data_IF_810136355452
#
_entry.id   IF_810136355452
#
_cell.length_a   1.000
_cell.length_b   1.000
_cell.length_c   1.000
_cell.angle_alpha   90.00
_cell.angle_beta   90.00
_cell.angle_gamma   90.00
#
_symmetry.space_group_name_H-M   'P 1'
#
loop_
_entity.id
_entity.type
_entity.pdbx_description
1 polymer ?
#
# COMPACT_ATOMS: atom_id res chain seq x y z
N UNK A 1 -37.60 7.98 8.45
CA UNK A 1 -36.34 8.82 7.95
C UNK A 1 -36.00 8.14 7.59
N UNK A 2 -35.45 8.64 6.18
CA UNK A 2 -34.42 8.13 5.09
C UNK A 2 -33.29 7.82 5.49
N UNK A 3 -32.38 6.78 5.73
CA UNK A 3 -31.48 6.51 5.78
C UNK A 3 -30.72 6.35 4.45
N UNK A 4 -29.95 7.58 3.91
CA UNK A 4 -29.68 7.11 2.40
C UNK A 4 -27.68 6.95 3.29
N UNK A 5 -28.04 5.18 2.50
CA UNK A 5 -26.87 4.37 2.64
C UNK A 5 -26.15 5.25 1.38
N UNK A 6 -25.45 6.09 1.42
CA UNK A 6 -24.45 6.90 0.95
C UNK A 6 -24.07 5.53 -0.67
N UNK A 7 -23.87 5.43 -1.97
CA UNK A 7 -23.48 4.07 -2.76
C UNK A 7 -22.23 3.62 -2.19
N UNK A 8 -21.96 2.62 -1.94
CA UNK A 8 -20.41 2.42 -1.77
C UNK A 8 -19.46 2.72 -3.00
N UNK A 9 -18.57 3.10 -2.82
CA UNK A 9 -17.50 3.98 -3.61
C UNK A 9 -16.59 2.36 -3.56
N UNK A 10 -16.81 2.20 -4.99
CA UNK A 10 -15.48 1.10 -5.03
C UNK A 10 -14.41 1.48 -4.81
N UNK A 11 -13.55 0.62 -4.13
CA UNK A 11 -11.67 0.42 -3.34
C UNK A 11 -11.60 0.55 -4.92
N UNK A 12 -10.26 1.63 -5.70
CA UNK A 12 -9.81 1.81 -6.79
C UNK A 12 -8.36 2.46 -6.34
N UNK A 13 -7.65 1.66 -6.18
CA UNK A 13 -5.78 1.65 -5.75
C UNK A 13 -4.95 2.96 -7.13
N UNK A 14 -5.30 4.11 -6.59
CA UNK A 14 -4.52 5.12 -7.44
C UNK A 14 -3.79 6.39 -6.37
N UNK A 15 -2.70 6.43 -6.62
CA UNK A 15 -1.50 6.79 -5.42
C UNK A 15 -1.17 8.05 -6.10
N UNK A 16 -1.89 9.46 -5.51
CA UNK A 16 -1.10 10.74 -5.85
C UNK A 16 -1.60 11.71 -4.89
N UNK A 17 -1.09 12.10 -3.97
CA UNK A 17 -0.92 13.24 -3.34
C UNK A 17 -0.80 13.45 -1.66
N UNK A 18 -0.06 14.22 -1.22
CA UNK A 18 0.98 14.71 -0.12
C UNK A 18 0.83 14.37 1.29
N UNK A 19 0.99 13.78 2.15
CA UNK A 19 1.51 14.44 3.62
C UNK A 19 -0.07 13.96 4.81
N UNK A 20 0.69 13.03 5.70
CA UNK A 20 0.32 12.98 6.87
C UNK A 20 -0.30 12.07 7.28
N UNK A 21 0.15 10.54 7.99
CA UNK A 21 -0.45 9.47 8.59
C UNK A 21 -0.52 8.32 7.43
N UNK A 22 -1.39 9.24 6.35
CA UNK A 22 -1.89 8.30 4.66
C UNK A 22 -0.99 8.03 4.25
N UNK A 23 0.16 8.72 4.32
CA UNK A 23 0.91 7.96 3.19
C UNK A 23 1.86 6.68 3.55
N UNK A 24 1.36 5.77 4.81
CA UNK A 24 2.43 4.49 5.31
C UNK A 24 1.06 3.37 4.73
N UNK A 25 0.00 3.57 4.71
CA UNK A 25 -0.59 2.62 4.23
C UNK A 25 -1.31 2.51 2.54
N UNK A 26 -0.57 3.06 2.32
CA UNK A 26 -0.65 3.02 0.40
C UNK A 26 -2.25 3.45 -0.13
N UNK A 27 -3.29 3.98 1.03
CA UNK A 27 -4.48 4.08 -0.02
C UNK A 27 -4.29 5.46 -0.74
N UNK A 28 -5.42 4.78 -1.93
CA UNK A 28 -6.00 5.73 -2.94
C UNK A 28 -6.31 6.53 -2.37
N UNK A 29 -7.05 7.93 -3.91
CA UNK A 29 -7.20 8.82 -2.91
C UNK A 29 -8.70 8.87 -3.03
N UNK A 30 -9.58 8.40 -3.98
CA UNK A 30 -11.16 7.45 -3.57
C UNK A 30 -11.26 6.59 -2.20
N UNK A 31 -10.55 5.75 -1.99
CA UNK A 31 -10.52 4.86 -0.78
C UNK A 31 -10.21 6.00 0.63
N UNK A 32 -9.16 6.88 0.21
CA UNK A 32 -9.45 8.27 1.69
C UNK A 32 -10.41 8.72 1.64
N UNK A 33 -10.86 9.41 0.74
CA UNK A 33 -12.01 10.07 0.32
C UNK A 33 -13.64 9.36 1.64
N UNK A 34 -13.33 7.75 0.97
CA UNK A 34 -14.64 6.83 1.81
C UNK A 34 -14.32 7.06 3.27
N UNK A 35 -12.64 6.90 3.71
CA UNK A 35 -12.39 6.30 5.30
C UNK A 35 -13.15 8.03 5.40
N UNK A 36 -12.78 8.94 5.02
CA UNK A 36 -13.14 10.24 5.30
C UNK A 36 -14.30 10.97 6.11
N UNK A 37 -15.53 9.93 5.42
CA UNK A 37 -16.60 10.19 5.35
C UNK A 37 -17.33 9.16 6.60
N UNK A 38 -16.43 7.88 6.83
CA UNK A 38 -16.71 7.35 8.33
C UNK A 38 -16.43 7.90 9.25
N UNK A 39 -16.99 8.05 10.78
CA UNK A 39 -16.51 8.08 12.22
C UNK A 39 -15.05 8.16 12.15
N UNK A 40 -14.55 9.20 13.27
CA UNK A 40 -13.47 9.44 12.75
C UNK A 40 -12.83 7.83 13.91
N UNK A 41 -13.59 7.28 14.99
CA UNK A 41 -13.23 5.71 15.55
C UNK A 41 -13.20 5.08 14.40
N UNK A 42 -13.96 4.30 13.70
CA UNK A 42 -14.15 3.52 12.20
C UNK A 42 -13.07 4.05 11.80
N UNK A 43 -12.54 4.83 11.16
CA UNK A 43 -11.13 5.01 10.30
C UNK A 43 -9.80 4.75 11.26
N UNK A 44 -10.03 5.27 12.65
CA UNK A 44 -8.46 4.64 13.44
C UNK A 44 -8.59 3.48 13.05
N UNK A 45 -9.93 2.82 13.35
CA UNK A 45 -9.56 1.19 13.50
C UNK A 45 -9.65 0.61 11.99
N UNK A 46 -9.33 0.87 10.98
CA UNK A 46 -9.67 0.31 10.18
C UNK A 46 -8.08 0.99 9.41
N UNK A 47 -7.43 2.14 9.46
CA UNK A 47 -6.11 2.40 9.60
C UNK A 47 -5.41 1.69 9.97
N UNK A 48 -5.55 1.28 11.58
CA UNK A 48 -4.80 0.43 12.79
C UNK A 48 -4.54 -1.13 11.61
N UNK A 49 -5.94 -1.68 11.14
CA UNK A 49 -5.46 -3.24 10.84
C UNK A 49 -4.81 -3.15 9.56
N UNK A 50 -4.96 -2.11 8.55
CA UNK A 50 -4.48 -2.54 7.41
C UNK A 50 -3.07 -2.34 7.43
N UNK A 51 -3.00 -1.34 8.71
CA UNK A 51 -1.40 -0.87 9.08
C UNK A 51 -0.75 -2.83 9.61
N UNK A 52 -1.44 -3.24 10.38
CA UNK A 52 -1.32 -4.11 10.83
C UNK A 52 -1.02 -5.72 9.72
N UNK A 53 -1.89 -5.32 8.85
CA UNK A 53 -1.64 -6.43 7.66
C UNK A 53 -0.11 -5.69 6.68
N UNK A 54 0.14 -4.92 6.76
CA UNK A 54 1.62 -4.47 6.08
C UNK A 54 2.48 -4.96 6.88
N UNK A 55 2.60 -5.23 7.84
CA UNK A 55 3.82 -6.00 8.74
C UNK A 55 3.92 -7.48 8.30
N UNK A 56 3.03 -7.80 7.60
CA UNK A 56 2.85 -9.48 7.28
C UNK A 56 3.42 -9.12 5.29
N UNK A 57 3.70 -8.68 4.83
CA UNK A 57 4.17 -7.98 3.38
C UNK A 57 4.82 -9.15 2.76
N UNK A 58 5.88 -10.25 2.74
CA UNK A 58 6.85 -10.54 2.96
C UNK A 58 6.79 -11.60 1.77
N UNK A 59 5.37 -12.11 1.29
CA UNK A 59 5.44 -12.66 0.13
C UNK A 59 4.11 -12.97 -0.64
N UNK A 60 2.87 -11.84 -0.72
CA UNK A 60 1.99 -11.96 -1.49
C UNK A 60 0.90 -10.57 -1.74
N UNK A 61 1.28 -9.55 -2.44
CA UNK A 61 0.41 -8.82 -3.11
C UNK A 61 -1.36 -9.00 -2.85
N UNK A 62 -1.68 -10.33 -3.95
CA UNK A 62 -2.81 -10.74 -4.03
C UNK A 62 -3.34 -10.77 -2.44
N UNK A 63 -2.59 -11.68 -1.52
CA UNK A 63 -3.20 -12.13 -0.88
C UNK A 63 -3.25 -11.38 0.82
N UNK A 64 -2.60 -9.85 0.31
CA UNK A 64 -2.79 -8.44 1.40
C UNK A 64 -3.97 -7.76 0.64
N UNK A 65 -4.47 -7.80 -0.82
CA UNK A 65 -5.56 -6.93 -0.82
C UNK A 65 -6.98 -8.09 -0.63
N UNK A 66 -6.87 -9.43 -0.61
CA UNK A 66 -8.20 -10.09 0.03
C UNK A 66 -7.89 -9.71 1.24
N UNK A 67 -6.84 -9.46 1.99
CA UNK A 67 -7.12 -9.57 3.45
C UNK A 67 -7.81 -8.14 3.92
N UNK A 68 -7.34 -6.60 3.42
CA UNK A 68 -7.74 -5.98 3.29
C UNK A 68 -9.20 -5.71 3.12
N UNK A 69 -9.70 -6.16 1.95
CA UNK A 69 -11.16 -6.59 1.17
C UNK A 69 -12.28 -7.34 2.85
N UNK A 70 -11.49 -8.53 3.37
CA UNK A 70 -12.32 -8.95 4.07
C UNK A 70 -12.59 -8.54 5.55
N UNK A 71 -11.24 -7.77 5.69
CA UNK A 71 -11.39 -6.76 6.99
C UNK A 71 -12.49 -5.52 7.15
N UNK A 72 -12.59 -5.13 5.81
CA UNK A 72 -13.60 -3.94 5.64
C UNK A 72 -15.11 -4.36 5.25
N UNK A 73 -15.20 -5.74 4.73
CA UNK A 73 -15.88 -6.35 4.63
C UNK A 73 -16.87 -6.46 6.17
N UNK A 74 -16.27 -7.41 6.83
CA UNK A 74 -16.45 -7.52 7.88
C UNK A 74 -16.70 -6.23 9.07
N UNK A 75 -16.37 -5.65 9.09
CA UNK A 75 -16.86 -4.13 9.50
C UNK A 75 -17.95 -3.78 9.08
N UNK A 76 -18.21 -3.72 8.29
CA UNK A 76 -19.68 -2.76 7.37
C UNK A 76 -20.94 -3.91 7.55
N UNK A 77 -20.54 -5.11 8.21
CA UNK A 77 -21.46 -6.03 8.71
C UNK A 77 -21.80 -6.19 9.60
N UNK A 78 -20.87 -5.72 10.90
CA UNK A 78 -20.80 -5.15 12.32
C UNK A 78 -21.22 -4.36 12.37
N UNK A 79 -20.82 -3.24 11.33
CA UNK A 79 -21.95 -1.87 11.72
C UNK A 79 -23.34 -2.11 10.99
N UNK A 80 -23.58 -2.33 10.55
CA UNK A 80 -25.17 -3.13 9.68
C UNK A 80 -26.09 -3.74 10.94
N UNK A 81 -25.20 -4.77 11.69
CA UNK A 81 -25.94 -5.77 12.38
C UNK A 81 -25.78 -5.09 13.54
N UNK A 82 -25.28 -4.28 14.02
CA UNK A 82 -25.33 -3.23 15.05
C UNK A 82 -26.69 -1.91 15.47
N UNK A 83 -26.33 -1.49 13.97
CA UNK A 83 -27.64 -0.21 13.87
C UNK A 83 -28.84 -1.21 13.59
N UNK A 84 -29.27 -2.06 12.78
CA UNK A 84 -30.26 -3.42 12.96
C UNK A 84 -30.97 -3.58 14.11
N UNK A 85 -30.61 -4.09 14.98
CA UNK A 85 -30.46 -4.56 16.17
C UNK A 85 -31.04 -3.12 17.05
N UNK A 86 -30.33 -1.79 16.79
CA UNK A 86 -30.59 -0.91 17.60
C UNK A 86 -32.36 -0.39 16.51
N UNK A 87 -32.87 -0.95 16.00
CA UNK A 87 -34.19 -0.63 15.23
C UNK A 87 -34.85 -2.18 15.44
N UNK A 88 -34.44 -3.12 15.98
CA UNK A 88 -35.35 -4.50 15.89
C UNK A 88 -34.89 -5.13 17.04
N UNK A 89 -34.37 -4.62 18.23
CA UNK A 89 -34.33 -5.38 19.36
C UNK A 89 -35.37 -4.71 20.11
N UNK A 90 -36.66 -5.19 19.79
CA UNK A 90 -37.47 -5.91 21.06
C UNK A 90 -38.38 -6.57 20.15
N UNK A 91 -38.49 -7.69 19.81
CA UNK A 91 -39.70 -8.47 19.79
C UNK A 91 -39.06 -10.28 19.71
N UNK A 92 -39.15 -10.17 20.74
CA UNK A 92 -39.38 -11.59 21.30
C UNK A 92 -39.73 -12.69 20.25
N UNK A 93 -38.92 -13.70 19.43
CA UNK A 93 -39.26 -14.88 18.73
C UNK A 93 -38.01 -15.35 18.19
N UNK A 94 -37.03 -16.00 18.90
CA UNK A 94 -35.82 -16.21 18.62
C UNK A 94 -35.41 -17.19 19.26
N UNK A 95 -36.15 -18.20 20.30
CA UNK A 95 -35.84 -19.34 20.35
C UNK A 95 -36.39 -20.69 19.75
N UNK A 96 -37.79 -20.39 19.10
CA UNK A 96 -38.92 -20.92 18.20
C UNK A 96 -38.70 -21.31 16.65
N UNK A 97 -38.57 -20.32 16.15
CA UNK A 97 -38.79 -20.05 14.55
C UNK A 97 -37.32 -20.32 13.98
N UNK A 98 -36.27 -20.77 14.59
CA UNK A 98 -35.01 -20.10 14.04
C UNK A 98 -34.10 -21.68 13.33
N UNK A 99 -34.93 -22.87 13.41
CA UNK A 99 -34.32 -24.11 12.90
C UNK A 99 -34.84 -24.19 11.29
N UNK A 100 -36.44 -23.55 10.80
CA UNK A 100 -36.78 -23.30 9.69
C UNK A 100 -36.48 -22.13 9.05
N UNK A 101 -35.93 -21.12 9.33
CA UNK A 101 -36.28 -20.18 8.73
C UNK A 101 -34.72 -19.74 8.00
N UNK A 102 -33.64 -20.72 9.19
CA UNK A 102 -32.26 -20.65 8.63
C UNK A 102 -31.72 -20.55 6.94
N UNK A 103 -31.80 -22.32 6.12
CA UNK A 103 -32.30 -22.45 4.87
C UNK A 103 -33.26 -21.26 3.92
N UNK A 104 -34.32 -20.70 4.53
CA UNK A 104 -34.94 -20.01 3.75
C UNK A 104 -33.98 -18.80 2.91
N UNK A 105 -33.06 -18.13 4.37
CA UNK A 105 -32.56 -17.13 4.49
C UNK A 105 -31.63 -17.11 3.09
N UNK A 106 -30.65 -17.81 2.92
CA UNK A 106 -29.53 -18.29 2.42
C UNK A 106 -30.35 -18.46 1.21
N UNK A 107 -31.38 -19.51 0.42
CA UNK A 107 -32.18 -19.67 -0.27
C UNK A 107 -32.62 -18.37 -0.64
N UNK A 108 -33.54 -17.45 0.00
CA UNK A 108 -33.61 -16.11 -0.42
C UNK A 108 -32.96 -15.04 -1.00
N UNK A 109 -31.75 -15.19 -0.95
CA UNK A 109 -30.48 -14.34 -1.10
C UNK A 109 -29.81 -14.62 -2.66
N UNK A 110 -29.92 -16.19 -2.43
CA UNK A 110 -29.66 -17.06 -3.99
C UNK A 110 -30.39 -16.77 -4.97
N UNK A 111 -32.00 -17.30 -4.44
CA UNK A 111 -33.21 -16.52 -5.43
C UNK A 111 -32.77 -14.91 -5.72
N UNK A 112 -32.77 -14.15 -4.79
CA UNK A 112 -32.06 -12.35 -5.33
C UNK A 112 -30.91 -12.20 -5.92
N UNK A 113 -29.63 -13.06 -6.09
CA UNK A 113 -28.68 -12.87 -7.09
C UNK A 113 -29.22 -13.72 -8.21
N UNK A 114 -29.96 -14.51 -8.40
CA UNK A 114 -30.10 -15.49 -10.03
C UNK A 114 -31.13 -14.31 -10.38
N UNK A 115 -31.95 -13.94 -9.60
CA UNK A 115 -33.01 -12.61 -10.13
C UNK A 115 -32.61 -11.34 -10.45
N UNK A 116 -30.83 -10.77 -10.03
CA UNK A 116 -30.75 -9.59 -10.27
C UNK A 116 -29.86 -9.68 -11.62
N UNK A 117 -29.31 -10.93 -11.44
CA UNK A 117 -28.72 -11.84 -12.90
C UNK A 117 -28.91 -11.23 -13.86
N UNK A 118 -30.30 -12.15 -14.18
CA UNK A 118 -31.76 -12.72 -15.18
C UNK A 118 -32.12 -11.02 -15.58
N UNK A 119 -31.85 -10.42 -14.56
CA UNK A 119 -32.86 -9.14 -15.01
C UNK A 119 -31.38 -8.16 -15.92
N UNK A 120 -30.48 -8.26 -16.33
CA UNK A 120 -29.90 -7.42 -16.91
C UNK A 120 -29.72 -7.52 -18.61
N UNK A 121 -29.97 -6.28 -19.27
CA UNK A 121 -29.77 -6.16 -20.19
C UNK A 121 -28.41 -5.77 -21.33
N UNK A 122 -28.48 -6.20 -22.58
CA UNK A 122 -26.97 -5.75 -23.13
C UNK A 122 -26.63 -4.51 -23.46
N UNK A 123 -28.08 -3.62 -22.93
CA UNK A 123 -27.82 -1.98 -23.01
C UNK A 123 -27.98 -1.43 -21.98
N UNK A 124 -28.07 -2.37 -20.75
CA UNK A 124 -27.85 -1.46 -19.97
C UNK A 124 -26.25 -1.34 -19.15
N UNK A 125 -26.24 -0.01 -18.61
CA UNK A 125 -25.06 1.12 -18.42
C UNK A 125 -24.14 0.28 -17.21
N UNK A 126 -23.01 0.87 -17.19
CA UNK A 126 -22.25 0.33 -15.52
C UNK A 126 -23.06 0.75 -14.84
N UNK A 127 -24.10 2.04 -14.33
CA UNK A 127 -23.87 2.57 -13.26
C UNK A 127 -25.82 1.31 -13.31
N UNK A 128 -26.28 1.08 -14.44
CA UNK A 128 -27.48 -0.07 -13.77
C UNK A 128 -27.36 -1.23 -13.16
N UNK A 129 -25.65 -1.72 -13.62
CA UNK A 129 -24.76 -3.00 -12.63
C UNK A 129 -24.86 -2.17 -11.52
N UNK A 130 -23.76 -1.46 -11.23
CA UNK A 130 -23.59 -0.72 -9.99
C UNK A 130 -24.63 -0.52 -9.53
N UNK A 131 -25.97 0.03 -9.47
CA UNK A 131 -26.95 0.13 -8.20
C UNK A 131 -27.63 -1.11 -7.97
N UNK A 132 -27.69 -2.25 -9.30
CA UNK A 132 -28.38 -3.62 -9.01
C UNK A 132 -28.18 -3.91 -7.99
N UNK A 133 -26.66 -4.03 -8.00
CA UNK A 133 -25.54 -5.31 -7.20
C UNK A 133 -25.22 -4.33 -5.89
N UNK A 134 -25.02 -3.47 -5.66
CA UNK A 134 -25.53 -2.37 -4.68
C UNK A 134 -26.74 -2.84 -3.54
N UNK A 135 -27.91 -2.82 -4.23
CA UNK A 135 -29.13 -3.49 -3.77
C UNK A 135 -28.66 -4.64 -3.16
N UNK A 136 -28.33 -5.40 -3.99
CA UNK A 136 -28.55 -6.81 -3.89
C UNK A 136 -27.07 -6.96 -2.66
N UNK A 137 -26.11 -6.34 -2.56
CA UNK A 137 -25.02 -6.16 -1.51
C UNK A 137 -26.32 -5.99 0.23
N UNK A 138 -26.73 -4.78 -0.18
CA UNK A 138 -27.35 -4.16 1.02
C UNK A 138 -28.62 -5.09 1.57
N UNK A 139 -29.48 -6.37 1.18
CA UNK A 139 -30.06 -7.00 1.45
C UNK A 139 -29.30 -8.58 2.03
N UNK A 140 -28.19 -8.64 1.32
CA UNK A 140 -27.34 -9.63 1.93
C UNK A 140 -27.05 -9.20 3.47
N UNK A 141 -26.42 -7.62 3.44
CA UNK A 141 -25.83 -7.50 4.60
C UNK A 141 -26.93 -7.77 5.48
N UNK A 142 -28.18 -7.26 5.60
CA UNK A 142 -29.49 -7.56 6.34
C UNK A 142 -29.67 -9.00 6.40
N UNK A 143 -29.88 -9.95 5.27
CA UNK A 143 -29.76 -11.38 5.98
C UNK A 143 -28.33 -12.15 6.68
N UNK A 144 -27.04 -11.43 6.16
CA UNK A 144 -26.09 -11.78 6.96
C UNK A 144 -26.54 -11.43 8.59
N UNK A 145 -27.06 -10.22 9.33
CA UNK A 145 -27.47 -10.15 10.69
C UNK A 145 -28.10 -10.93 11.17
N UNK A 146 -29.68 -11.22 10.03
CA UNK A 146 -30.15 -12.23 10.56
C UNK A 146 -30.01 -13.94 10.63
N UNK A 147 -28.78 -14.10 10.32
CA UNK A 147 -28.18 -15.36 10.34
C UNK A 147 -27.18 -15.39 11.21
N UNK A 148 -26.65 -14.24 11.76
CA UNK A 148 -25.27 -14.48 12.79
C UNK A 148 -24.87 -14.92 13.58
N UNK A 149 -26.45 -15.50 14.32
CA UNK A 149 -26.16 -16.66 15.23
C UNK A 149 -25.76 -17.94 14.89
N UNK A 150 -25.72 -18.22 13.77
CA UNK A 150 -25.52 -20.04 13.34
C UNK A 150 -24.47 -19.59 12.33
N UNK A 151 -23.22 -19.85 13.01
CA UNK A 151 -21.97 -19.88 12.01
C UNK A 151 -21.99 -20.40 10.47
N UNK A 152 -22.24 -21.48 10.04
CA UNK A 152 -22.70 -22.27 8.71
C UNK A 152 -23.54 -20.88 7.97
N UNK A 153 -24.41 -20.41 8.60
CA UNK A 153 -25.47 -19.80 7.56
C UNK A 153 -24.72 -18.37 7.29
N UNK A 154 -24.48 -17.94 8.66
CA UNK A 154 -23.23 -16.66 8.12
C UNK A 154 -22.43 -16.73 7.50
N UNK A 155 -21.13 -17.78 7.66
CA UNK A 155 -20.43 -18.33 6.08
C UNK A 155 -20.89 -18.20 4.91
N UNK A 156 -22.19 -19.11 4.41
CA UNK A 156 -22.84 -19.15 3.21
C UNK A 156 -23.12 -17.61 2.99
N UNK A 157 -23.94 -16.60 3.79
CA UNK A 157 -23.94 -15.65 3.51
C UNK A 157 -23.03 -14.42 2.88
N UNK A 158 -21.57 -15.17 4.04
CA UNK A 158 -20.46 -13.86 3.60
C UNK A 158 -20.10 -14.50 2.35
N UNK A 159 -19.81 -16.03 1.98
CA UNK A 159 -19.42 -16.64 0.97
C UNK A 159 -20.25 -15.72 -0.58
N UNK A 160 -21.65 -15.87 -0.48
CA UNK A 160 -22.21 -15.08 -1.24
C UNK A 160 -21.76 -13.37 -1.50
N UNK A 161 -21.85 -12.85 -0.27
CA UNK A 161 -21.32 -11.25 -0.33
C UNK A 161 -20.13 -11.35 -1.09
N UNK A 162 -18.65 -12.09 -0.68
CA UNK A 162 -17.51 -12.21 -1.54
C UNK A 162 -17.44 -12.49 -3.31
N UNK A 163 -18.52 -13.17 -3.61
CA UNK A 163 -18.85 -13.27 -4.77
C UNK A 163 -19.59 -11.83 -5.30
N UNK A 164 -20.13 -11.36 -4.73
CA UNK A 164 -20.58 -10.49 -5.41
C UNK A 164 -20.28 -8.68 -4.97
N UNK A 165 -19.26 -8.77 -4.23
CA UNK A 165 -18.44 -7.79 -3.74
C UNK A 165 -17.63 -6.98 -5.49
N UNK A 166 -16.69 -8.12 -5.47
CA UNK A 166 -16.09 -7.75 -6.89
C UNK A 166 -16.68 -7.46 -8.26
N UNK A 167 -17.48 -7.93 -8.37
CA UNK A 167 -18.73 -7.72 -9.44
C UNK A 167 -19.00 -6.19 -9.47
N UNK A 168 -19.25 -5.83 -7.90
CA UNK A 168 -20.14 -4.42 -7.78
C UNK A 168 -19.23 -3.54 -8.09
N UNK A 169 -18.01 -3.81 -7.06
CA UNK A 169 -16.66 -3.13 -7.64
C UNK A 169 -16.13 -2.77 -9.09
N UNK A 170 -15.90 -3.68 -9.58
CA UNK A 170 -15.70 -3.81 -11.31
C UNK A 170 -16.61 -2.55 -11.83
N UNK A 171 -18.26 -2.81 -11.55
CA UNK A 171 -19.32 -2.20 -12.72
C UNK A 171 -18.86 -0.70 -11.85
N UNK A 172 -18.63 -0.38 -10.12
CA UNK A 172 -18.86 0.89 -10.01
C UNK A 172 -17.28 1.61 -10.55
N UNK A 173 -16.48 0.88 -10.84
CA UNK A 173 -15.09 1.76 -11.40
C UNK A 173 -15.39 1.76 -12.93
N UNK A 174 -15.95 1.02 -13.74
CA UNK A 174 -16.61 1.26 -15.21
C UNK A 174 -17.61 2.46 -14.92
N UNK A 175 -18.52 2.93 -13.96
CA UNK A 175 -19.13 4.33 -14.00
C UNK A 175 -18.94 5.13 -14.85
N UNK A 176 -19.39 6.00 -15.55
CA UNK A 176 -19.34 6.60 -16.86
C UNK A 176 -17.77 7.04 -17.52
N UNK A 177 -17.64 5.25 -17.16
CA UNK A 177 -15.76 5.08 -18.67
C UNK A 177 -16.46 4.73 -19.94
N UNK A 178 -17.69 4.00 -19.62
CA UNK A 178 -18.36 2.97 -20.76
C UNK A 178 -19.80 3.12 -20.70
N UNK A 179 -20.21 3.47 -22.23
CA UNK A 179 -21.67 2.95 -22.23
C UNK A 179 -22.52 1.43 -22.32
N UNK A 180 -21.76 0.62 -22.56
CA UNK A 180 -22.04 -0.84 -22.33
C UNK A 180 -21.30 -1.50 -21.91
N UNK A 181 -21.22 -3.40 -21.35
CA UNK A 181 -20.85 -4.38 -21.15
C UNK A 181 -19.90 -4.74 -22.12
N UNK A 182 -20.02 -4.44 -23.49
CA UNK A 182 -18.92 -4.61 -24.36
C UNK A 182 -18.07 -3.81 -24.25
N UNK A 183 -18.28 -2.46 -25.02
CA UNK A 183 -17.38 -1.38 -24.89
C UNK A 183 -16.72 -0.94 -23.53
N UNK A 184 -16.94 -1.57 -22.29
CA UNK A 184 -16.34 -1.66 -20.71
C UNK A 184 -15.39 -2.38 -21.28
N UNK A 185 -15.97 -3.70 -21.51
CA UNK A 185 -14.76 -4.76 -21.82
C UNK A 185 -13.84 -4.51 -22.91
N UNK A 186 -14.03 -3.59 -24.32
CA UNK A 186 -12.90 -3.40 -24.84
C UNK A 186 -11.98 -2.50 -24.53
N UNK A 187 -12.69 -1.46 -23.75
CA UNK A 187 -11.72 -0.55 -23.02
C UNK A 187 -11.15 -0.80 -21.69
N UNK A 188 -11.43 -1.60 -20.90
CA UNK A 188 -11.01 -2.18 -19.56
C UNK A 188 -9.74 -2.85 -20.36
N UNK A 189 -9.80 -3.93 -20.87
CA UNK A 189 -8.82 -4.82 -21.56
C UNK A 189 -7.72 -3.89 -22.72
N UNK A 190 -8.13 -2.86 -22.96
CA UNK A 190 -7.23 -1.63 -23.65
C UNK A 190 -6.09 -1.39 -23.10
N UNK A 191 -7.09 -0.68 -21.95
CA UNK A 191 -6.15 0.39 -20.82
C UNK A 191 -5.63 -0.69 -20.03
N UNK A 192 -5.69 -1.92 -19.79
CA UNK A 192 -4.84 -2.97 -18.67
C UNK A 192 -3.73 -3.51 -20.18
N UNK A 193 -3.96 -3.58 -21.09
CA UNK A 193 -2.67 -3.92 -21.96
C UNK A 193 -1.56 -3.12 -22.21
N UNK A 194 -1.95 -1.60 -22.34
CA UNK A 194 -1.18 -0.33 -21.84
C UNK A 194 -0.55 -0.35 -20.73
N UNK A 195 -1.56 -0.49 -19.62
CA UNK A 195 -0.87 -0.82 -18.75
C UNK A 195 0.62 -1.96 -18.07
N UNK A 196 0.28 -3.09 -18.79
CA UNK A 196 1.49 -3.78 -18.66
C UNK A 196 2.41 -3.63 -19.71
N UNK A 197 2.20 -2.97 -20.50
CA UNK A 197 3.12 -2.50 -21.64
C UNK A 197 4.14 -1.43 -21.20
N UNK A 198 3.52 -0.78 -20.50
CA UNK A 198 4.50 0.22 -19.95
C UNK A 198 4.98 0.14 -18.77
N UNK A 199 4.25 -0.67 -17.78
CA UNK A 199 5.00 -1.01 -16.79
C UNK A 199 6.24 -1.74 -16.18
N UNK A 200 7.10 -1.48 -15.53
CA UNK A 200 8.45 -1.99 -15.27
C UNK A 200 9.03 -3.09 -15.02
N UNK A 201 10.04 -3.56 -15.47
CA UNK A 201 9.97 -5.47 -16.04
C UNK A 201 10.06 -5.57 -14.35
N UNK A 202 10.10 -5.49 -13.85
CA UNK A 202 10.06 -6.04 -12.40
C UNK A 202 8.87 -6.19 -11.75
N UNK A 203 8.22 -4.97 -12.23
CA UNK A 203 6.73 -5.14 -11.54
C UNK A 203 5.95 -6.40 -11.92
N UNK A 204 6.28 -5.83 -13.56
CA UNK A 204 5.49 -7.09 -14.25
C UNK A 204 5.93 -8.61 -13.98
N UNK A 205 7.32 -9.18 -13.58
CA UNK A 205 7.45 -10.46 -13.14
C UNK A 205 6.84 -10.73 -12.23
N UNK A 206 6.96 -9.65 -10.81
CA UNK A 206 6.70 -9.89 -10.06
C UNK A 206 4.66 -10.79 -9.58
N UNK A 207 4.02 -10.22 -10.52
CA UNK A 207 2.62 -10.52 -10.85
C UNK A 207 2.10 -11.34 -11.84
N UNK A 208 3.51 -12.03 -12.65
CA UNK A 208 3.09 -12.42 -14.30
C UNK A 208 2.47 -11.77 -15.11
N UNK A 209 2.29 -10.25 -14.75
CA UNK A 209 1.55 -9.63 -15.59
C UNK A 209 1.21 -10.29 -16.98
N UNK A 210 2.21 -9.63 -17.77
CA UNK A 210 2.16 -10.61 -19.36
C UNK A 210 1.31 -11.99 -19.47
N UNK A 211 1.46 -12.93 -18.86
CA UNK A 211 1.09 -13.59 -19.01
C UNK A 211 -0.36 -14.38 -18.65
N UNK A 212 -0.91 -13.08 -17.47
CA UNK A 212 -2.09 -13.20 -16.91
C UNK A 212 -3.39 -12.45 -17.89
N UNK A 213 -2.76 -11.76 -18.60
CA UNK A 213 -3.47 -10.38 -19.16
C UNK A 213 -3.45 -11.49 -20.79
N UNK A 214 -2.22 -11.95 -21.34
CA UNK A 214 -2.94 -12.85 -22.17
C UNK A 214 -3.65 -14.03 -22.27
N UNK A 215 -4.20 -14.56 -20.69
CA UNK A 215 -5.10 -15.53 -20.74
C UNK A 215 -6.38 -15.22 -20.62
N UNK A 216 -6.55 -13.92 -20.78
CA UNK A 216 -7.82 -13.38 -21.03
C UNK A 216 -8.80 -13.62 -21.93
N UNK A 217 -10.02 -14.40 -22.01
CA UNK A 217 -10.25 -14.37 -22.91
C UNK A 217 -11.12 -13.40 -23.80
N UNK A 218 -11.50 -13.36 -25.09
CA UNK A 218 -12.78 -12.58 -25.60
C UNK A 218 -13.52 -12.90 -25.30
N UNK A 219 -14.07 -11.82 -25.33
CA UNK A 219 -15.60 -12.36 -24.26
C UNK A 219 -16.63 -12.30 -25.72
N UNK A 220 -17.56 -13.22 -26.35
CA UNK A 220 -18.77 -13.43 -27.14
C UNK A 220 -19.38 -12.24 -27.03
N UNK A 221 -19.20 -11.44 -28.28
CA UNK A 221 -20.26 -10.49 -28.78
C UNK A 221 -21.49 -11.09 -29.05
N UNK A 222 -22.79 -10.71 -27.96
CA UNK A 222 -23.85 -10.70 -28.19
C UNK A 222 -24.50 -10.85 -29.33
N UNK A 223 -24.83 -12.29 -29.90
CA UNK A 223 -25.75 -12.68 -30.87
C UNK A 223 -26.59 -11.66 -30.79
N UNK A 224 -27.39 -10.98 -32.26
CA UNK A 224 -28.30 -10.32 -32.85
C UNK A 224 -29.84 -10.72 -31.81
N UNK A 225 -30.34 -12.40 -32.11
CA UNK A 225 -30.90 -12.85 -31.35
C UNK A 225 -30.92 -12.70 -29.62
N UNK A 226 -29.74 -12.71 -29.28
CA UNK A 226 -29.77 -12.35 -27.66
C UNK A 226 -29.62 -11.13 -27.48
N UNK A 227 -29.92 -10.05 -28.15
CA UNK A 227 -30.72 -8.24 -28.17
C UNK A 227 -31.79 -8.38 -28.30
N UNK A 228 -32.89 -9.35 -28.87
CA UNK A 228 -33.71 -9.23 -29.18
C UNK A 228 -34.45 -10.17 -27.97
N UNK A 229 -33.77 -11.38 -27.92
CA UNK A 229 -34.70 -12.39 -26.50
C UNK A 229 -34.60 -11.72 -25.33
N UNK A 230 -33.71 -10.77 -24.88
CA UNK A 230 -33.38 -10.54 -23.19
C UNK A 230 -32.56 -12.02 -23.17
N UNK A 231 -31.71 -12.46 -23.26
CA UNK A 231 -31.18 -13.11 -22.81
C UNK A 231 -29.87 -12.97 -22.54
N UNK A 232 -28.89 -11.84 -21.88
CA UNK A 232 -28.20 -11.33 -21.86
C UNK A 232 -27.05 -12.13 -20.46
N UNK A 233 -26.42 -12.71 -20.62
CA UNK A 233 -25.38 -13.22 -19.56
C UNK A 233 -24.10 -12.24 -19.16
N UNK A 234 -24.27 -11.15 -18.14
CA UNK A 234 -23.08 -10.12 -17.90
C UNK A 234 -22.19 -11.08 -17.50
N UNK A 235 -22.02 -12.62 -16.30
CA UNK A 235 -21.28 -13.29 -16.04
C UNK A 235 -19.76 -13.31 -16.83
N UNK A 236 -19.59 -13.85 -18.07
CA UNK A 236 -18.97 -13.60 -19.21
C UNK A 236 -17.93 -12.81 -18.85
N UNK A 237 -18.53 -11.18 -19.22
CA UNK A 237 -18.11 -10.00 -19.12
C UNK A 237 -17.12 -9.84 -17.51
N UNK A 238 -18.22 -10.05 -16.81
CA UNK A 238 -17.76 -9.55 -15.05
C UNK A 238 -16.58 -10.63 -14.70
N UNK A 239 -16.60 -11.48 -14.86
CA UNK A 239 -15.20 -12.16 -14.38
C UNK A 239 -13.79 -11.71 -14.94
N UNK A 240 -14.14 -11.52 -16.17
CA UNK A 240 -12.59 -10.48 -16.76
C UNK A 240 -12.52 -9.61 -16.17
N UNK A 241 -13.61 -8.64 -16.05
CA UNK A 241 -13.22 -7.32 -15.69
C UNK A 241 -12.69 -7.77 -14.37
N UNK A 242 -13.24 -8.47 -13.22
CA UNK A 242 -12.19 -8.79 -12.03
C UNK A 242 -11.07 -9.32 -12.05
N UNK A 243 -10.46 -9.96 -13.07
CA UNK A 243 -9.16 -10.67 -13.38
C UNK A 243 -8.50 -9.35 -13.69
N UNK A 244 -8.98 -8.13 -14.98
CA UNK A 244 -8.08 -7.43 -15.47
C UNK A 244 -8.14 -6.70 -14.65
N UNK A 245 -9.24 -5.66 -13.68
CA UNK A 245 -8.95 -4.92 -12.70
C UNK A 245 -8.02 -5.36 -11.58
N UNK A 246 -7.91 -6.84 -11.33
CA UNK A 246 -6.78 -7.99 -10.42
C UNK A 246 -4.96 -7.20 -10.73
N UNK A 247 -5.15 -7.35 -11.77
CA UNK A 247 -3.59 -7.38 -12.63
C UNK A 247 -3.31 -5.83 -13.12
N UNK A 248 -4.72 -4.87 -12.63
CA UNK A 248 -4.22 -3.42 -12.50
C UNK A 248 -3.70 -3.56 -11.24
N UNK A 249 -4.32 -3.50 -10.07
CA UNK A 249 -3.88 -2.99 -8.75
C UNK A 249 -3.00 -3.57 -8.12
N UNK A 250 -2.87 -4.60 -8.83
CA UNK A 250 -1.55 -5.72 -8.40
C UNK A 250 -0.31 -5.04 -9.03
N UNK A 251 -0.01 -4.50 -10.29
CA UNK A 251 0.68 -3.56 -10.85
C UNK A 251 0.88 -2.38 -9.98
N UNK A 252 0.13 -1.73 -9.98
CA UNK A 252 -0.02 -0.42 -8.98
C UNK A 252 0.76 -0.49 -7.31
N UNK A 253 0.13 -1.77 -6.67
CA UNK A 253 0.86 -1.93 -5.24
C UNK A 253 2.10 -2.48 -5.44
N UNK A 254 2.59 -3.11 -6.61
CA UNK A 254 3.69 -3.61 -6.68
C UNK A 254 4.74 -2.82 -7.10
N UNK A 255 4.18 -1.37 -8.08
CA UNK A 255 5.39 0.11 -7.85
C UNK A 255 5.25 0.58 -6.76
N UNK A 256 4.09 0.62 -6.11
CA UNK A 256 4.15 1.45 -4.64
C UNK A 256 4.87 1.46 -3.69
N UNK A 257 5.29 -0.44 -3.67
CA UNK A 257 5.76 -1.32 -3.32
C UNK A 257 7.63 -1.12 -3.30
N UNK A 258 8.00 -0.74 -4.54
CA UNK A 258 9.32 -0.74 -5.25
C UNK A 258 9.33 0.89 -4.89
N UNK A 259 8.55 1.99 -4.98
CA UNK A 259 9.01 3.53 -5.04
C UNK A 259 9.35 3.47 -2.97
N UNK A 260 8.01 3.15 -2.49
CA UNK A 260 8.58 2.80 -1.19
C UNK A 260 10.18 2.50 -0.46
N UNK A 261 10.00 1.35 -0.69
CA UNK A 261 11.38 0.71 -0.91
C UNK A 261 12.26 1.79 -1.47
N UNK A 262 12.55 1.83 -2.44
CA UNK A 262 13.24 3.01 -3.10
C UNK A 262 13.75 4.24 -1.93
N UNK A 263 12.93 4.89 -1.63
CA UNK A 263 12.32 6.15 -0.78
C UNK A 263 13.40 5.76 0.69
N UNK A 264 12.30 4.86 1.22
CA UNK A 264 13.57 4.00 2.55
C UNK A 264 14.61 3.97 3.02
N UNK A 265 15.35 3.52 1.73
CA UNK A 265 16.98 4.08 1.05
C UNK A 265 17.57 4.74 1.04
N UNK A 266 16.80 5.97 0.71
CA UNK A 266 17.10 7.38 0.33
C UNK A 266 17.00 7.89 1.60
N UNK A 267 15.84 7.62 2.43
CA UNK A 267 16.05 8.10 4.00
C UNK A 267 17.14 7.76 5.01
N UNK A 268 17.49 6.58 5.04
CA UNK A 268 18.73 5.81 5.74
C UNK A 268 20.10 6.18 5.25
N UNK A 269 20.37 6.53 3.78
CA UNK A 269 21.47 7.03 3.10
C UNK A 269 21.43 8.52 3.68
N UNK A 270 20.36 9.71 3.73
CA UNK A 270 20.53 10.38 3.82
C UNK A 270 20.71 11.06 5.80
N UNK A 271 20.17 9.64 6.58
CA UNK A 271 20.76 10.18 7.69
C UNK A 271 21.63 9.21 8.19
N UNK A 272 22.54 8.86 7.37
CA UNK A 272 23.71 8.39 7.15
C UNK A 272 24.73 9.19 7.00
N UNK A 273 24.13 10.10 6.33
CA UNK A 273 25.32 11.30 5.37
C UNK A 273 24.99 12.24 6.74
N UNK A 274 24.35 12.39 6.97
CA UNK A 274 24.02 13.39 8.67
C UNK A 274 25.05 13.26 9.68
N UNK A 275 24.49 12.05 9.94
CA UNK A 275 25.73 11.42 10.97
C UNK A 275 27.37 11.79 10.57
N UNK A 276 27.58 11.03 9.01
CA UNK A 276 29.41 11.46 8.89
C UNK A 276 29.66 12.70 9.15
N UNK A 277 28.63 14.36 8.49
CA UNK A 277 28.49 15.16 8.68
C UNK A 277 28.69 15.84 10.40
N UNK A 278 28.11 15.07 11.05
CA UNK A 278 28.14 15.70 12.50
C UNK A 278 29.59 14.75 13.49
N UNK A 279 29.68 13.69 12.68
CA UNK A 279 31.38 13.28 13.08
C UNK A 279 32.24 14.10 12.88
N UNK A 280 32.12 14.29 11.25
CA UNK A 280 33.03 15.57 10.69
C UNK A 280 33.39 16.89 11.87
N UNK A 281 32.25 17.14 11.44
CA UNK A 281 32.28 18.63 13.00
C UNK A 281 32.58 17.91 14.09
N UNK A 282 32.80 17.08 14.88
CA UNK A 282 33.52 16.60 16.14
C UNK A 282 34.70 16.67 16.08
N UNK A 283 35.09 16.06 15.43
CA UNK A 283 36.38 15.88 14.65
C UNK A 283 36.96 17.13 15.11
N UNK A 284 36.59 18.09 13.95
CA UNK A 284 37.08 19.21 13.47
C UNK A 284 37.13 20.38 14.70
N UNK A 285 36.32 20.04 15.87
CA UNK A 285 35.94 21.03 16.70
C UNK A 285 37.17 20.14 18.05
N UNK A 286 37.62 18.83 17.96
CA UNK A 286 38.66 18.52 18.44
C UNK A 286 40.24 19.19 18.68
N UNK A 287 40.25 18.80 16.63
CA UNK A 287 41.22 19.49 16.33
C UNK A 287 41.72 20.83 16.69
N UNK A 288 40.73 21.60 17.51
CA UNK A 288 41.47 22.74 17.85
C UNK A 288 41.54 22.67 19.02
N UNK A 289 41.58 22.35 19.80
CA UNK A 289 42.26 21.40 21.21
C UNK A 289 43.55 20.91 21.23
N UNK A 290 44.84 21.89 21.44
CA UNK A 290 45.96 21.49 21.38
C UNK A 290 46.92 20.70 21.91
N UNK A 291 45.42 19.22 22.21
CA UNK A 291 46.05 18.13 23.06
C UNK A 291 46.31 16.94 22.68
N UNK A 292 47.26 15.95 23.31
CA UNK A 292 47.38 14.24 23.03
C UNK A 292 45.88 13.84 23.00
N UNK A 293 44.83 13.95 24.09
CA UNK A 293 43.46 13.30 23.65
C UNK A 293 42.46 13.81 22.86
N UNK A 294 42.51 15.34 22.26
CA UNK A 294 41.55 15.82 21.41
C UNK A 294 42.28 15.56 20.39
N UNK A 295 43.80 15.13 19.97
CA UNK A 295 43.69 14.71 18.77
C UNK A 295 43.63 13.48 18.43
N UNK A 296 43.53 12.25 19.26
CA UNK A 296 43.23 10.94 19.17
C UNK A 296 41.45 11.09 18.93
N UNK A 297 41.16 11.43 19.61
CA UNK A 297 38.94 11.64 19.29
C UNK A 297 39.22 12.18 18.59
N UNK A 298 39.87 13.04 17.49
CA UNK A 298 40.00 14.19 15.81
C UNK A 298 39.62 13.11 15.02
N UNK A 299 41.12 12.38 15.66
CA UNK A 299 41.32 10.85 14.75
C UNK A 299 40.10 9.89 14.61
N UNK A 300 39.59 9.39 15.53
CA UNK A 300 38.56 8.52 15.62
C UNK A 300 37.13 9.04 15.20
N UNK A 301 37.41 10.51 15.22
CA UNK A 301 35.84 10.77 14.81
C UNK A 301 35.66 10.79 13.32
N UNK A 302 37.31 11.15 12.61
CA UNK A 302 37.00 11.39 11.48
C UNK A 302 37.36 9.96 10.56
N UNK A 303 37.82 9.06 11.18
CA UNK A 303 37.64 7.16 10.94
C UNK A 303 36.09 6.97 11.01
N UNK A 304 35.51 7.63 11.64
CA UNK A 304 33.86 7.12 11.53
C UNK A 304 32.93 7.65 10.75
N UNK A 305 33.37 8.69 9.56
CA UNK A 305 32.63 8.94 8.51
C UNK A 305 32.94 7.84 7.57
N UNK A 306 34.10 7.28 7.40
CA UNK A 306 34.60 6.45 6.32
C UNK A 306 33.79 4.62 6.90
N UNK A 307 33.23 4.68 8.10
CA UNK A 307 33.05 3.25 7.99
C UNK A 307 31.33 3.07 7.61
N UNK A 308 30.64 3.56 6.89
CA UNK A 308 29.30 3.21 6.84
C UNK A 308 29.05 3.43 5.00
N UNK A 309 30.83 3.73 4.39
CA UNK A 309 30.71 3.86 2.75
C UNK A 309 30.20 2.84 2.29
N UNK A 310 30.37 1.36 2.30
CA UNK A 310 29.67 0.45 1.94
C UNK A 310 28.42 0.09 1.76
N UNK A 311 27.57 0.83 3.02
CA UNK A 311 26.46 0.92 3.24
C UNK A 311 25.39 1.74 2.39
N UNK A 312 25.98 3.12 2.45
CA UNK A 312 25.46 4.01 1.94
C UNK A 312 25.58 3.87 0.28
N UNK A 313 26.37 3.45 -0.43
CA UNK A 313 26.91 2.85 -1.37
C UNK A 313 25.84 1.96 -1.85
N UNK A 314 25.42 1.15 -0.93
CA UNK A 314 24.87 -0.40 -1.57
C UNK A 314 23.37 0.24 -1.41
N UNK A 315 22.62 1.15 -0.43
CA UNK A 315 21.80 1.71 -0.24
C UNK A 315 21.30 2.87 -1.68
N UNK A 316 22.01 3.62 -2.03
CA UNK A 316 22.56 4.52 -3.07
C UNK A 316 21.81 3.96 -4.33
N UNK A 317 22.98 2.60 -4.55
CA UNK A 317 22.61 1.95 -6.10
C UNK A 317 21.37 1.20 -5.99
N UNK A 318 20.89 0.77 -4.64
CA UNK A 318 19.76 -0.36 -4.56
C UNK A 318 18.59 0.58 -5.17
N UNK A 319 18.64 1.69 -4.47
CA UNK A 319 17.13 3.05 -4.22
C UNK A 319 17.24 2.98 -5.91
N UNK A 320 18.61 3.06 -6.64
CA UNK A 320 18.33 3.70 -8.53
C UNK A 320 18.00 2.50 -9.19
N UNK A 321 18.51 1.19 -8.97
CA UNK A 321 17.73 0.41 -9.32
C UNK A 321 16.63 -0.15 -9.04
N UNK A 322 16.01 -0.09 -8.16
CA UNK A 322 14.94 -0.09 -8.05
C UNK A 322 13.23 1.06 -8.30
N UNK A 323 13.94 2.30 -8.40
CA UNK A 323 13.68 3.15 -8.87
C UNK A 323 14.32 4.41 -9.29
N UNK A 324 14.49 4.12 -10.65
CA UNK A 324 15.29 5.02 -11.77
C UNK A 324 15.69 6.66 -11.21
N UNK A 325 14.25 7.37 -10.68
CA UNK A 325 13.62 8.23 -10.58
C UNK A 325 14.39 8.99 -9.34
N UNK A 326 15.39 8.38 -8.52
CA UNK A 326 15.61 8.70 -7.12
C UNK A 326 17.52 9.02 -8.07
N UNK A 327 17.67 8.98 -8.90
CA UNK A 327 18.74 9.07 -9.49
C UNK A 327 19.97 9.90 -9.10
N UNK A 328 18.63 11.28 -9.78
CA UNK A 328 19.67 12.75 -9.17
C UNK A 328 19.93 12.58 -7.81
N UNK A 329 18.89 12.40 -7.00
CA UNK A 329 19.10 12.54 -5.72
C UNK A 329 20.44 11.68 -4.95
N UNK A 330 19.89 10.11 -5.44
CA UNK A 330 21.16 9.32 -4.81
C UNK A 330 22.48 10.15 -5.38
N UNK A 331 22.56 10.81 -6.88
CA UNK A 331 24.18 11.14 -6.78
C UNK A 331 24.72 12.27 -5.99
N UNK A 332 23.28 12.95 -5.98
CA UNK A 332 23.79 14.36 -5.03
C UNK A 332 23.98 13.98 -3.86
N UNK A 333 23.58 12.97 -3.17
CA UNK A 333 24.04 12.50 -1.52
C UNK A 333 25.68 11.82 -1.63
N UNK A 334 25.90 11.00 -3.14
CA UNK A 334 26.74 10.28 -3.04
C UNK A 334 28.17 11.04 -3.15
N UNK A 335 27.75 12.28 -4.24
CA UNK A 335 29.11 13.45 -4.18
C UNK A 335 29.09 14.58 -2.74
N UNK A 336 27.93 14.43 -2.02
CA UNK A 336 28.42 15.08 -0.46
C UNK A 336 28.72 14.21 0.26
N UNK A 337 28.49 12.77 0.40
CA UNK A 337 29.37 12.02 1.34
C UNK A 337 30.49 11.67 0.62
N UNK A 338 31.23 11.68 -0.55
CA UNK A 338 32.54 11.71 -0.90
C UNK A 338 33.02 12.84 -0.38
N UNK A 339 32.76 14.24 -0.40
CA UNK A 339 33.24 15.21 -0.23
C UNK A 339 33.48 15.45 1.51
N UNK A 340 32.91 14.53 2.25
CA UNK A 340 32.96 14.66 3.56
C UNK A 340 34.27 13.69 3.92
N UNK A 341 34.08 12.53 2.86
CA UNK A 341 35.29 11.51 3.05
C UNK A 341 36.64 12.03 3.05
N UNK A 342 36.68 13.21 1.99
CA UNK A 342 37.86 13.79 1.34
C UNK A 342 38.36 14.81 2.57
N UNK A 343 37.00 15.33 3.12
CA UNK A 343 37.32 16.16 4.48
C UNK A 343 37.97 15.60 5.61
N UNK A 344 37.35 14.40 5.52
CA UNK A 344 37.14 13.60 7.15
C UNK A 344 39.05 13.17 7.02
N UNK A 345 39.29 12.69 5.77
CA UNK A 345 41.04 12.23 5.73
C UNK A 345 41.93 13.38 5.91
N UNK A 346 41.40 14.66 5.37
CA UNK A 346 42.11 15.91 5.56
C UNK A 346 42.36 16.31 7.50
N UNK A 347 41.55 16.05 7.58
CA UNK A 347 41.33 16.09 9.13
C UNK A 347 42.04 14.82 9.70
N UNK A 348 41.71 13.95 9.59
CA UNK A 348 42.46 13.05 10.10
C UNK A 348 44.06 13.19 9.78
N UNK A 349 44.86 13.39 9.10
CA UNK A 349 46.08 13.97 8.78
C UNK A 349 46.50 14.96 9.47
N UNK A 350 45.81 15.63 9.82
CA UNK A 350 46.23 16.90 10.59
C UNK A 350 46.24 16.55 12.37
N UNK A 351 45.52 16.26 12.76
CA UNK A 351 45.32 15.50 13.86
C UNK A 351 46.72 14.41 14.09
N UNK A 352 46.79 13.77 13.16
CA UNK A 352 48.09 12.72 13.30
C UNK A 352 49.65 13.68 13.63
N UNK A 353 49.76 14.53 12.90
CA UNK A 353 50.74 15.83 12.24
C UNK A 353 50.96 16.25 13.64
N UNK A 354 49.93 16.65 14.45
CA UNK A 354 49.49 17.16 15.29
C UNK A 354 50.00 16.74 16.72
N UNK A 355 49.22 15.52 16.97
CA UNK A 355 49.65 14.24 17.60
C UNK A 355 51.45 14.12 18.11
N UNK A 356 52.18 13.95 16.48
CA UNK A 356 53.02 14.00 16.45
C UNK A 356 54.14 14.67 16.87
N UNK A 357 53.43 16.13 16.86
CA UNK A 357 54.31 17.36 17.23
C UNK A 357 54.31 17.59 18.77
N UNK A 358 53.05 16.81 19.27
CA UNK A 358 52.57 17.00 20.90
C UNK A 358 53.95 16.01 21.56
N UNK A 359 53.64 14.78 21.07
CA UNK A 359 55.07 13.91 21.59
C UNK A 359 56.43 13.85 21.57
N UNK A 360 56.81 14.53 20.22
CA UNK A 360 58.02 15.34 20.49
C UNK A 360 58.42 16.37 21.39
N UNK A 361 57.64 17.28 21.50
CA UNK A 361 57.31 18.25 22.20
C UNK A 361 57.77 17.65 24.09
N UNK A 362 56.85 16.65 24.25
CA UNK A 362 57.23 15.80 25.62
C UNK A 362 58.30 15.67 25.85
N UNK A 363 58.70 14.53 24.50
CA UNK A 363 59.74 13.63 25.13
C UNK A 363 60.93 14.85 24.87
N UNK A 364 61.02 15.97 24.23
CA UNK A 364 62.00 16.86 24.68
C UNK A 364 61.92 17.76 25.91
N UNK A 365 60.95 17.81 26.59
CA UNK A 365 60.69 18.67 27.70
C UNK A 365 60.90 17.28 28.94
N UNK A 366 60.86 16.16 28.75
CA UNK A 366 61.33 14.98 29.72
C UNK A 366 62.74 14.57 29.20
N UNK A 367 63.43 15.06 28.29
CA UNK A 367 65.19 14.58 28.18
C UNK A 367 65.47 16.12 28.91
N UNK A 368 65.09 17.08 29.43
CA UNK A 368 65.16 18.29 29.99
C UNK A 368 65.60 18.13 31.69
N UNK A 369 67.02 18.29 32.03
CA UNK A 369 67.31 18.18 33.22
C UNK A 369 65.89 18.89 34.53
N UNK A 370 65.91 18.55 35.69
CA UNK A 370 64.83 18.50 36.58
C UNK A 370 65.50 19.91 37.31
N UNK A 371 64.65 21.12 36.64
CA UNK A 371 64.70 22.53 36.92
C UNK A 371 65.25 23.22 35.84
N UNK A 372 65.38 22.95 34.90
CA UNK A 372 65.40 23.66 33.37
C UNK A 372 64.58 24.91 32.91
N UNK A 373 65.23 25.88 33.51
CA UNK A 373 63.79 27.28 33.35
C UNK A 373 63.62 27.33 32.16
N UNK A 374 61.72 27.20 31.92
CA UNK A 374 61.75 27.66 30.73
C UNK A 374 61.01 29.20 30.64
N UNK A 375 61.28 30.14 29.60
CA UNK A 375 60.53 31.26 29.64
C UNK A 375 59.31 31.02 29.72
N UNK A 376 57.97 31.32 30.05
CA UNK A 376 56.96 31.11 29.93
C UNK A 376 56.32 31.96 28.64
#
# INVERSE_FOLDING_TARGET
MLIFVAPAHAFDLNVNAKAGIDAQVGLDGPTRALLQRLPAEIRKEIVESVRQSLDILDTHVATYLAQVDAIVANRINDLACKSTAATDMIATTIAEKILDSRTTHVEDLLNDVRKTRAGFSASDTPETYRVRYADLLARSVLRYCQVVLSSEAAEEVGRIQDRIRPLWNAWARLDGQCETAKDCFSKLRGDTLNLVASANAWDKTQINAQERIQAVPDVPSPSLWARFSGMFDPQSYETEFVNMFAIQDELRVTQELRQSSARRDIDDAKTAVAQAQAALEAATAHLREMNRPSQRAAMASAASVSRDNDSIAAKLNNAVETWSEMSDEASELSKRFKSLQTTAESVRQRAEVQESTLEAIERFRDSLPPNFPFPL
#
